data_IF_215492599401
#
_entry.id   IF_215492599401
#
_cell.length_a   1.000
_cell.length_b   1.000
_cell.length_c   1.000
_cell.angle_alpha   90.00
_cell.angle_beta   90.00
_cell.angle_gamma   90.00
#
_symmetry.space_group_name_H-M   'P 1'
#
loop_
_entity.id
_entity.type
_entity.pdbx_description
1 polymer ?
#
# COMPACT_ATOMS: atom_id res chain seq x y z
N UNK A 1 -25.55 -40.06 -18.06
CA UNK A 1 -23.85 -40.91 -17.92
C UNK A 1 -23.24 -40.22 -18.82
N UNK A 2 -22.72 -38.87 -18.57
CA UNK A 2 -21.65 -38.08 -19.68
C UNK A 2 -20.41 -38.38 -18.74
N UNK A 3 -18.81 -38.20 -19.50
CA UNK A 3 -17.85 -38.28 -18.59
C UNK A 3 -17.44 -37.52 -18.05
N UNK A 4 -16.53 -37.28 -16.70
CA UNK A 4 -16.20 -36.40 -15.96
C UNK A 4 -14.66 -35.46 -16.62
N UNK A 5 -14.55 -36.04 -18.05
CA UNK A 5 -13.35 -35.66 -18.49
C UNK A 5 -12.98 -34.07 -19.00
N UNK A 6 -14.14 -33.68 -18.69
CA UNK A 6 -14.12 -32.25 -19.67
C UNK A 6 -13.67 -30.83 -18.83
N UNK A 7 -14.00 -30.91 -17.25
CA UNK A 7 -14.01 -29.85 -16.70
C UNK A 7 -12.31 -29.49 -15.59
N UNK A 8 -11.56 -30.64 -16.38
CA UNK A 8 -9.97 -30.49 -15.60
C UNK A 8 -8.93 -29.17 -16.61
N UNK A 9 -9.80 -28.58 -17.66
CA UNK A 9 -8.61 -27.71 -18.30
C UNK A 9 -8.80 -26.41 -18.55
N UNK A 10 -9.57 -26.00 -17.55
CA UNK A 10 -10.10 -24.63 -16.72
C UNK A 10 -9.51 -24.20 -16.04
N UNK A 11 -8.90 -25.00 -15.00
CA UNK A 11 -8.25 -24.67 -14.05
C UNK A 11 -6.95 -24.12 -13.23
N UNK A 12 -5.89 -24.49 -13.64
CA UNK A 12 -4.80 -24.78 -13.01
C UNK A 12 -4.01 -23.14 -13.09
N UNK A 13 -4.52 -21.92 -14.10
CA UNK A 13 -3.67 -21.21 -14.04
C UNK A 13 -3.79 -19.99 -12.99
N UNK A 14 -5.31 -19.90 -12.00
CA UNK A 14 -5.57 -18.93 -11.64
C UNK A 14 -4.48 -19.46 -9.90
N UNK A 15 -4.07 -20.86 -9.84
CA UNK A 15 -3.83 -21.35 -8.40
C UNK A 15 -1.97 -21.02 -8.15
N UNK A 16 -1.02 -20.66 -10.02
CA UNK A 16 -0.02 -21.01 -9.55
C UNK A 16 -0.13 -19.36 -9.46
N UNK A 17 -0.61 -17.98 -9.58
CA UNK A 17 0.07 -17.15 -10.19
C UNK A 17 -0.42 -16.57 -8.52
N UNK A 18 -1.88 -17.41 -7.67
CA UNK A 18 -1.68 -16.83 -6.12
C UNK A 18 -0.76 -17.35 -5.23
N UNK A 19 0.10 -18.27 -5.78
CA UNK A 19 1.21 -18.86 -4.63
C UNK A 19 2.35 -18.18 -4.83
N UNK A 20 2.56 -17.88 -6.24
CA UNK A 20 3.84 -16.52 -6.83
C UNK A 20 3.67 -15.28 -5.97
N UNK A 21 2.30 -14.86 -5.61
CA UNK A 21 2.09 -13.35 -4.75
C UNK A 21 2.41 -13.85 -3.16
N UNK A 22 1.65 -14.74 -2.88
CA UNK A 22 1.87 -14.58 -1.64
C UNK A 22 3.46 -15.10 -0.80
N UNK A 23 3.96 -15.67 -1.75
CA UNK A 23 5.30 -16.26 -1.66
C UNK A 23 6.11 -15.12 -1.31
N UNK A 24 5.87 -14.08 -2.46
CA UNK A 24 6.35 -12.04 -2.61
C UNK A 24 6.20 -11.69 -1.02
N UNK A 25 4.66 -11.74 -1.33
CA UNK A 25 4.22 -10.96 0.19
C UNK A 25 4.99 -12.01 1.18
N UNK A 26 5.04 -12.93 1.36
CA UNK A 26 5.35 -13.02 2.79
C UNK A 26 7.22 -13.19 2.59
N UNK A 27 8.24 -13.17 1.56
CA UNK A 27 9.30 -12.66 1.96
C UNK A 27 9.57 -11.13 1.89
N UNK A 28 8.74 -10.14 1.29
CA UNK A 28 8.59 -8.82 1.87
C UNK A 28 8.40 -9.02 3.14
N UNK A 29 7.52 -9.89 3.95
CA UNK A 29 7.29 -9.38 5.09
C UNK A 29 8.34 -9.74 5.97
N UNK A 30 9.12 -11.09 6.08
CA UNK A 30 10.08 -11.66 6.42
C UNK A 30 11.44 -10.43 6.26
N UNK A 31 11.21 -9.63 5.31
CA UNK A 31 12.58 -8.59 4.87
C UNK A 31 11.92 -7.35 6.12
N UNK A 32 10.62 -7.27 6.46
CA UNK A 32 10.28 -6.20 7.34
C UNK A 32 10.69 -6.67 8.43
N UNK A 33 10.92 -7.81 9.20
CA UNK A 33 11.30 -8.39 10.85
C UNK A 33 12.63 -8.29 10.87
N UNK A 34 13.44 -8.82 9.56
CA UNK A 34 14.87 -8.22 9.69
C UNK A 34 14.52 -6.76 9.42
N UNK A 35 14.44 -6.14 8.50
CA UNK A 35 14.66 -4.68 8.64
C UNK A 35 14.28 -3.97 10.24
N UNK A 36 12.87 -4.61 10.93
CA UNK A 36 13.05 -4.41 12.55
C UNK A 36 14.06 -4.50 13.37
N UNK A 37 15.43 -5.39 13.11
CA UNK A 37 16.33 -5.53 13.87
C UNK A 37 17.28 -4.81 13.31
N UNK A 38 16.89 -4.11 12.58
CA UNK A 38 18.59 -3.03 12.37
C UNK A 38 17.98 -1.69 12.29
N UNK A 39 16.96 -1.11 12.98
CA UNK A 39 16.77 -0.24 12.73
C UNK A 39 17.44 0.89 14.01
N UNK A 40 18.37 0.32 15.22
CA UNK A 40 18.48 0.91 15.79
C UNK A 40 19.60 2.54 15.88
N UNK A 41 19.89 2.98 14.65
CA UNK A 41 20.86 4.14 14.30
C UNK A 41 19.52 4.76 13.86
N UNK A 42 20.73 6.11 14.54
CA UNK A 42 19.68 7.40 14.61
C UNK A 42 19.24 8.44 13.79
N UNK A 43 19.44 8.37 12.38
CA UNK A 43 19.10 8.53 11.26
C UNK A 43 17.89 7.73 10.53
N UNK A 44 17.47 6.86 10.68
CA UNK A 44 16.46 5.91 10.01
C UNK A 44 15.29 6.31 9.98
N UNK A 45 14.48 6.93 11.10
CA UNK A 45 13.42 7.57 10.98
C UNK A 45 12.43 8.86 10.14
N UNK A 46 13.73 9.58 10.23
CA UNK A 46 13.59 9.88 8.84
C UNK A 46 13.07 10.02 7.51
N UNK A 47 14.64 8.72 7.01
CA UNK A 47 14.44 8.06 5.78
C UNK A 47 12.60 7.43 5.76
N UNK A 48 12.30 6.74 7.05
CA UNK A 48 10.52 6.09 7.23
C UNK A 48 9.10 7.32 7.14
N UNK A 49 10.28 8.32 7.50
CA UNK A 49 8.83 9.08 7.45
C UNK A 49 9.03 9.94 5.78
N UNK A 50 10.09 9.99 5.23
CA UNK A 50 10.17 10.37 3.58
C UNK A 50 9.20 9.33 2.86
N UNK A 51 9.95 7.94 2.88
CA UNK A 51 9.12 6.64 2.35
C UNK A 51 7.54 6.98 2.77
N UNK A 52 7.13 7.15 3.86
CA UNK A 52 5.96 7.01 4.09
C UNK A 52 5.25 8.31 3.45
N UNK A 53 6.07 9.46 3.18
CA UNK A 53 5.09 10.49 2.70
C UNK A 53 5.01 10.12 1.00
N UNK A 54 6.26 9.69 0.52
CA UNK A 54 5.79 9.33 -0.98
C UNK A 54 4.95 8.62 -1.08
N UNK A 55 4.74 7.28 -0.58
CA UNK A 55 4.10 6.43 -0.80
C UNK A 55 2.71 6.71 -0.52
N UNK A 56 2.28 7.36 0.52
CA UNK A 56 0.76 8.13 0.16
C UNK A 56 0.31 9.23 -0.68
N UNK A 57 1.71 10.22 -1.41
CA UNK A 57 1.19 10.83 -2.81
C UNK A 57 1.08 9.58 -3.63
N UNK A 58 1.79 8.89 -3.79
CA UNK A 58 1.74 7.93 -4.80
C UNK A 58 0.10 6.93 -4.68
N UNK A 59 -0.14 6.86 -3.52
CA UNK A 59 -1.51 5.75 -3.10
C UNK A 59 -2.38 6.82 -3.57
N UNK A 60 -2.73 8.42 -3.20
CA UNK A 60 -3.48 9.04 -3.32
C UNK A 60 -3.44 9.33 -4.68
N UNK A 61 -2.72 9.70 -5.47
CA UNK A 61 -2.85 9.25 -7.12
C UNK A 61 -3.17 8.53 -7.97
N UNK A 62 -3.28 7.26 -7.70
CA UNK A 62 -3.15 6.09 -8.67
C UNK A 62 -4.94 5.76 -7.78
N UNK A 63 -4.92 6.00 -6.47
CA UNK A 63 -6.37 5.58 -6.05
C UNK A 63 -7.60 6.70 -6.89
N UNK A 64 -6.97 8.12 -6.58
CA UNK A 64 -7.80 9.09 -7.28
C UNK A 64 -8.13 9.04 -9.36
N UNK A 65 -6.86 8.52 -10.05
CA UNK A 65 -7.16 7.91 -11.04
C UNK A 65 -7.81 6.47 -11.57
N UNK A 66 -7.71 5.78 -10.55
CA UNK A 66 -8.15 4.21 -10.45
C UNK A 66 -9.76 4.51 -10.45
N UNK A 67 -10.12 5.50 -9.41
CA UNK A 67 -11.95 5.61 -9.07
C UNK A 67 -12.26 6.35 -10.28
N UNK A 68 -11.42 7.55 -10.72
CA UNK A 68 -12.06 8.67 -11.89
C UNK A 68 -12.36 7.70 -12.66
N UNK A 69 -11.47 6.49 -13.07
CA UNK A 69 -11.52 6.17 -14.75
C UNK A 69 -12.76 4.79 -14.81
N UNK A 70 -13.14 4.54 -13.25
CA UNK A 70 -13.43 3.47 -12.85
C UNK A 70 -12.73 2.04 -12.96
N UNK A 71 -11.92 2.42 -12.76
CA UNK A 71 -10.46 0.81 -12.86
C UNK A 71 -10.58 -0.23 -11.84
N UNK A 72 -10.83 0.64 -10.61
CA UNK A 72 -10.99 -0.01 -9.05
C UNK A 72 -12.17 0.48 -8.03
N UNK A 73 -12.32 -0.37 -7.48
CA UNK A 73 -13.35 0.18 -6.52
C UNK A 73 -12.67 0.68 -5.19
N UNK A 74 -13.02 1.46 -4.24
CA UNK A 74 -12.13 1.77 -3.14
C UNK A 74 -12.69 0.72 -2.25
N UNK A 75 -12.04 -0.06 -1.45
CA UNK A 75 -12.17 -1.04 -0.43
C UNK A 75 -12.48 -0.38 1.01
N UNK A 76 -11.52 0.76 1.14
CA UNK A 76 -12.06 1.37 2.61
C UNK A 76 -13.85 2.69 2.30
N UNK A 77 -14.50 1.96 3.50
CA UNK A 77 -15.72 3.04 3.37
C UNK A 77 -15.50 4.35 3.65
N UNK A 78 -14.44 4.82 4.34
CA UNK A 78 -14.57 5.89 4.73
C UNK A 78 -13.85 6.80 3.63
N UNK A 79 -12.76 6.25 2.40
CA UNK A 79 -12.20 6.97 1.83
C UNK A 79 -13.25 6.88 0.62
N UNK A 80 -14.03 5.85 0.06
CA UNK A 80 -15.11 5.71 -0.78
C UNK A 80 -16.36 6.83 -0.33
N UNK A 81 -16.56 6.89 0.90
CA UNK A 81 -17.89 8.04 1.46
C UNK A 81 -17.09 9.46 0.77
N UNK A 82 -15.88 9.79 1.50
CA UNK A 82 -15.01 10.83 1.13
C UNK A 82 -14.97 11.24 -0.43
N UNK A 83 -15.02 10.21 -1.13
CA UNK A 83 -14.80 10.58 -3.11
C UNK A 83 -16.35 10.56 -3.65
N UNK A 84 -16.80 9.90 -2.86
CA UNK A 84 -18.22 10.49 -3.21
C UNK A 84 -19.01 11.48 -3.30
N UNK A 85 -18.72 12.46 -1.80
CA UNK A 85 -19.44 13.56 -1.55
C UNK A 85 -18.52 14.31 -2.15
N UNK A 86 -17.13 14.63 -2.21
CA UNK A 86 -16.30 15.07 -3.27
C UNK A 86 -15.09 14.60 -3.56
N UNK A 87 -14.60 14.28 -4.73
CA UNK A 87 -13.32 13.81 -5.16
C UNK A 87 -12.17 14.91 -4.81
N UNK A 88 -11.83 16.20 -4.46
CA UNK A 88 -11.36 17.20 -4.00
C UNK A 88 -10.99 16.75 -2.32
N UNK A 89 -12.35 16.26 -2.13
CA UNK A 89 -12.14 15.92 -0.28
C UNK A 89 -11.50 14.62 -0.01
N UNK A 90 -11.42 13.90 -0.93
CA UNK A 90 -10.62 12.64 -0.31
C UNK A 90 -8.82 12.91 -0.98
N UNK A 91 -8.77 13.75 -1.59
CA UNK A 91 -7.74 14.19 -2.35
C UNK A 91 -6.74 15.34 -1.00
N UNK A 92 -7.74 16.10 -0.49
CA UNK A 92 -7.55 17.33 0.62
C UNK A 92 -7.19 16.01 1.93
N UNK A 93 -8.06 15.27 1.80
CA UNK A 93 -7.52 14.29 3.16
C UNK A 93 -5.92 13.50 3.25
N UNK A 94 -6.19 13.49 2.15
CA UNK A 94 -4.16 12.47 1.57
C UNK A 94 -3.12 13.69 1.57
N UNK A 95 -3.44 14.77 1.04
CA UNK A 95 -2.96 15.69 1.39
C UNK A 95 -2.64 16.49 2.83
N UNK A 96 -3.69 16.42 3.85
CA UNK A 96 -3.28 16.64 5.07
C UNK A 96 -2.72 15.73 5.78
N UNK A 97 -2.90 14.64 5.37
CA UNK A 97 -1.68 13.62 6.38
C UNK A 97 -0.17 13.90 5.82
N UNK A 98 0.05 13.88 4.44
CA UNK A 98 1.26 14.44 3.38
C UNK A 98 1.70 15.21 4.37
N UNK A 99 0.61 16.46 4.85
CA UNK A 99 1.73 18.13 4.94
C UNK A 99 2.02 17.52 7.48
N UNK A 100 1.09 16.85 7.54
CA UNK A 100 1.20 16.47 8.83
C UNK A 100 2.67 15.57 9.10
N UNK A 101 2.86 14.64 8.18
CA UNK A 101 3.95 14.08 7.85
C UNK A 101 5.15 14.44 7.69
N UNK A 102 4.84 15.77 6.83
CA UNK A 102 6.10 16.89 6.15
C UNK A 102 6.44 17.65 7.47
N UNK A 103 5.62 18.19 8.59
CA UNK A 103 5.74 18.90 9.47
C UNK A 103 6.57 17.84 10.22
N UNK A 104 6.56 17.08 10.58
CA UNK A 104 6.81 15.92 11.69
C UNK A 104 8.81 15.93 11.23
N UNK A 105 8.35 15.71 9.31
CA UNK A 105 10.32 15.61 9.33
C UNK A 105 11.16 16.49 9.61
N UNK A 106 10.02 18.05 9.19
CA UNK A 106 11.09 19.25 9.05
C UNK A 106 10.84 19.70 10.73
N UNK A 107 10.26 18.98 11.98
CA UNK A 107 10.57 19.61 12.99
C UNK A 107 11.26 18.46 13.43
N UNK A 108 12.07 17.87 13.13
CA UNK A 108 13.26 16.70 13.28
C UNK A 108 12.67 15.64 14.60
N UNK A 109 11.01 15.97 15.21
CA UNK A 109 10.86 15.25 16.16
C UNK A 109 11.34 13.82 16.30
N UNK A 110 12.78 14.03 17.41
CA UNK A 110 12.91 12.57 17.59
C UNK A 110 11.90 11.68 18.29
N UNK A 111 11.39 10.52 17.21
CA UNK A 111 10.77 9.74 17.62
C UNK A 111 11.09 8.92 18.95
N UNK A 112 11.82 8.82 19.95
CA UNK A 112 12.42 8.38 21.21
C UNK A 112 11.17 7.34 21.78
N UNK A 113 10.28 7.26 21.43
CA UNK A 113 9.39 6.10 21.60
C UNK A 113 9.48 5.27 20.64
N UNK A 114 9.46 3.76 21.20
CA UNK A 114 9.77 2.63 20.40
C UNK A 114 8.30 2.11 19.71
N UNK A 115 7.12 2.61 20.39
CA UNK A 115 5.87 2.84 19.85
C UNK A 115 5.52 3.11 18.33
N UNK A 116 6.37 4.34 18.54
CA UNK A 116 6.11 5.32 17.01
C UNK A 116 6.74 4.68 15.55
N UNK A 117 7.88 4.40 16.29
CA UNK A 117 8.78 3.32 15.53
C UNK A 117 7.99 2.47 14.57
N UNK A 118 7.62 1.42 15.28
CA UNK A 118 6.31 0.33 15.02
C UNK A 118 5.86 0.94 14.07
N UNK A 119 4.97 2.04 14.76
CA UNK A 119 3.94 2.64 14.15
C UNK A 119 4.30 3.29 13.11
N UNK A 120 5.59 3.63 12.90
CA UNK A 120 5.63 4.59 11.20
C UNK A 120 5.90 2.78 10.40
N UNK A 121 7.10 1.79 10.98
CA UNK A 121 6.87 1.00 10.16
C UNK A 121 5.67 0.11 9.88
N UNK A 122 5.48 -0.63 10.44
CA UNK A 122 3.73 -0.76 10.34
C UNK A 122 3.20 -0.26 8.95
N UNK A 123 3.26 1.15 9.32
CA UNK A 123 2.58 2.37 8.25
C UNK A 123 3.47 2.04 6.88
N UNK A 124 4.67 2.13 6.62
CA UNK A 124 5.87 2.13 5.99
C UNK A 124 5.20 0.36 4.93
N UNK A 125 4.97 -0.28 5.89
CA UNK A 125 4.80 -1.71 5.22
C UNK A 125 3.40 -2.03 4.51
N UNK A 126 2.45 -1.65 5.38
CA UNK A 126 0.71 -1.44 4.67
C UNK A 126 1.10 -0.65 3.65
N UNK A 127 1.55 0.63 3.59
CA UNK A 127 1.70 1.37 2.21
C UNK A 127 2.05 0.80 1.01
N UNK A 128 3.33 0.06 1.47
CA UNK A 128 3.96 -0.68 0.53
C UNK A 128 3.28 -2.02 -0.29
N UNK A 129 2.68 -2.69 0.57
CA UNK A 129 1.76 -3.29 -0.28
C UNK A 129 0.41 -2.88 -0.75
N UNK A 130 0.19 -2.04 -0.51
CA UNK A 130 -1.04 -1.47 -1.25
C UNK A 130 -0.63 -0.72 -2.24
N UNK A 131 0.81 -0.11 -2.42
CA UNK A 131 1.50 0.50 -3.90
C UNK A 131 1.57 -0.84 -5.07
N UNK A 132 2.17 -1.78 -4.29
CA UNK A 132 1.90 -3.26 -5.41
C UNK A 132 0.91 -3.48 -5.95
N UNK A 133 -0.32 -3.70 -5.04
CA UNK A 133 -1.86 -3.62 -5.86
C UNK A 133 -1.94 -2.53 -6.61
N UNK A 134 -1.77 -1.32 -6.55
CA UNK A 134 -1.84 -0.41 -7.34
C UNK A 134 -0.78 -0.67 -8.95
N UNK A 135 0.71 -0.96 -8.86
CA UNK A 135 0.90 -0.85 -9.63
C UNK A 135 0.79 -2.55 -10.63
N UNK A 136 -0.28 -3.60 -9.69
CA UNK A 136 -0.55 -4.61 -10.84
C UNK A 136 -1.69 -4.41 -11.71
N UNK A 137 -2.96 -3.58 -10.79
CA UNK A 137 -4.35 -2.79 -11.95
C UNK A 137 -3.47 -1.53 -12.73
N UNK A 138 -2.89 -1.31 -12.13
CA UNK A 138 -2.16 -0.30 -13.76
C UNK A 138 -1.64 -0.95 -14.79
N UNK A 139 -0.75 -1.82 -14.81
CA UNK A 139 -0.35 -2.96 -15.48
C UNK A 139 -1.24 -3.28 -15.75
N UNK A 140 -2.19 -3.97 -15.86
CA UNK A 140 -3.30 -5.00 -15.92
C UNK A 140 -4.33 -4.37 -17.09
N UNK A 141 -4.24 -2.96 -17.01
CA UNK A 141 -5.49 -2.20 -17.91
C UNK A 141 -4.15 -1.48 -18.75
N UNK A 142 -2.82 -1.23 -18.76
CA UNK A 142 -1.77 -0.81 -20.03
C UNK A 142 -1.92 -2.05 -20.39
N UNK A 143 -1.46 -3.09 -19.93
CA UNK A 143 -0.86 -4.50 -21.23
C UNK A 143 -2.13 -4.72 -21.68
#
# INVERSE_FOLDING_TARGET
MLPIDSLFFLFPLNFVLKKELYTCIIEKILGIIVLIREQARCGMVKKLLIALLLLNIFDGVATYFGLHFQLINEGNPLMESLYETSPSLFLLFKLGVSAILLFFIKHNLKLKSNLLKVVCLTAVCGYSIVTVLHMYWIYYYLS
#
